data_IF_647739423589
#
_entry.id   IF_647739423589
#
_cell.length_a   1.000
_cell.length_b   1.000
_cell.length_c   1.000
_cell.angle_alpha   90.00
_cell.angle_beta   90.00
_cell.angle_gamma   90.00
#
_symmetry.space_group_name_H-M   'P 1'
#
loop_
_entity.id
_entity.type
_entity.pdbx_description
1 polymer ?
#
# COMPACT_ATOMS: atom_id res chain seq x y z
N UNK A 1 -1.24 -8.01 9.40
CA UNK A 1 -1.80 -6.58 9.38
C UNK A 1 -0.87 -6.06 9.88
N UNK A 2 -1.11 -4.56 8.46
CA UNK A 2 -0.05 -3.48 8.90
C UNK A 2 -0.81 -2.48 8.60
N UNK A 3 -0.74 -1.49 9.72
CA UNK A 3 -1.69 -0.20 9.61
C UNK A 3 -1.11 0.93 9.93
N UNK A 4 -1.36 2.10 9.47
CA UNK A 4 -0.67 3.37 10.14
C UNK A 4 -0.39 4.11 8.23
N UNK A 5 0.49 5.40 8.86
CA UNK A 5 1.07 6.13 7.95
C UNK A 5 2.46 5.69 7.54
N UNK A 6 3.06 6.63 6.53
CA UNK A 6 4.25 6.53 6.08
C UNK A 6 4.46 5.53 4.82
N UNK A 7 3.45 6.00 3.90
CA UNK A 7 3.24 5.50 2.96
C UNK A 7 4.70 6.08 2.05
N UNK A 8 5.04 7.09 2.37
CA UNK A 8 6.15 7.61 1.28
C UNK A 8 7.86 6.78 1.00
N UNK A 9 7.49 6.47 2.29
CA UNK A 9 8.84 5.19 2.84
C UNK A 9 9.28 3.86 1.95
N UNK A 10 7.43 3.82 1.40
CA UNK A 10 7.34 2.28 0.53
C UNK A 10 7.45 2.64 -0.88
N UNK A 11 7.21 3.73 -1.59
CA UNK A 11 6.99 4.74 -2.73
C UNK A 11 8.17 5.22 -3.47
N UNK A 12 9.18 5.31 -4.72
CA UNK A 12 9.92 5.88 -4.99
C UNK A 12 9.51 7.42 -5.29
N UNK A 13 10.93 8.38 -5.20
CA UNK A 13 10.49 9.76 -5.66
C UNK A 13 9.86 10.21 -6.73
N UNK A 14 9.19 9.13 -7.84
CA UNK A 14 8.62 9.00 -9.18
C UNK A 14 7.09 8.61 -8.61
N UNK A 15 6.45 8.39 -7.81
CA UNK A 15 5.29 7.93 -7.83
C UNK A 15 4.78 8.94 -6.80
N UNK A 16 4.09 9.46 -7.31
CA UNK A 16 2.74 10.46 -6.69
C UNK A 16 2.11 9.81 -5.63
N UNK A 17 1.96 10.30 -4.87
CA UNK A 17 0.60 10.15 -3.28
C UNK A 17 -0.57 10.09 -3.86
N UNK A 18 -1.47 9.13 -4.18
CA UNK A 18 -2.83 8.86 -4.12
C UNK A 18 -3.71 9.98 -3.27
N UNK A 19 -3.56 10.35 -2.22
CA UNK A 19 -4.45 11.47 -1.69
C UNK A 19 -3.70 12.73 -1.38
N UNK A 20 -2.12 12.58 -1.80
CA UNK A 20 -1.53 13.83 -1.42
C UNK A 20 -0.55 14.11 -2.85
N UNK A 21 -0.87 14.61 -4.33
CA UNK A 21 -0.12 14.10 -5.46
C UNK A 21 0.59 15.31 -5.92
N UNK A 22 0.49 16.38 -4.52
CA UNK A 22 2.40 17.12 -4.08
C UNK A 22 2.83 16.42 -3.55
N UNK A 23 2.59 15.31 -2.86
CA UNK A 23 3.94 14.69 -2.25
C UNK A 23 4.51 13.68 -2.88
N UNK A 24 5.63 13.21 -2.86
CA UNK A 24 6.39 12.49 -3.25
C UNK A 24 6.54 11.20 -2.49
N UNK A 25 7.13 10.14 -3.07
CA UNK A 25 8.09 9.23 -2.41
C UNK A 25 9.62 9.93 -1.93
N UNK A 26 9.90 8.39 -0.78
CA UNK A 26 11.19 9.05 -0.54
C UNK A 26 12.02 7.88 -1.01
N UNK A 27 11.89 7.03 -1.79
CA UNK A 27 12.75 5.91 -2.28
C UNK A 27 13.58 6.29 -3.42
N UNK A 28 15.31 5.93 -3.22
CA UNK A 28 15.71 6.23 -4.81
C UNK A 28 16.67 5.36 -5.72
N UNK A 29 15.77 4.03 -5.16
CA UNK A 29 15.78 2.75 -5.62
C UNK A 29 14.59 2.46 -6.92
N UNK A 30 14.02 3.48 -7.17
CA UNK A 30 13.07 3.24 -7.90
C UNK A 30 11.76 1.89 -7.50
N UNK A 31 12.37 1.09 -6.40
CA UNK A 31 11.10 0.63 -5.95
C UNK A 31 9.35 0.83 -5.23
N UNK A 32 8.97 0.26 -5.72
CA UNK A 32 7.35 0.25 -5.16
C UNK A 32 7.06 -0.92 -4.16
N UNK A 33 7.38 -0.82 -2.75
CA UNK A 33 7.39 -2.01 -1.96
C UNK A 33 5.66 -2.46 -1.42
N UNK A 34 4.96 -1.56 -1.94
CA UNK A 34 3.32 -2.25 -2.17
C UNK A 34 3.33 -3.17 -2.96
N UNK A 35 3.47 -2.87 -4.14
CA UNK A 35 3.21 -3.37 -5.34
C UNK A 35 4.13 -4.61 -5.29
N UNK A 36 5.29 -4.73 -4.45
CA UNK A 36 6.36 -5.60 -4.16
C UNK A 36 5.31 -6.67 -3.54
N UNK A 37 4.88 -6.16 -1.93
CA UNK A 37 4.66 -6.73 -0.76
C UNK A 37 3.38 -7.42 -1.44
N UNK A 38 2.20 -6.71 -2.58
CA UNK A 38 0.80 -7.48 -2.89
C UNK A 38 1.52 -8.65 -4.13
N UNK A 39 2.47 -8.33 -4.84
CA UNK A 39 3.19 -9.56 -5.51
C UNK A 39 3.62 -10.62 -4.98
N UNK A 40 4.08 -10.29 -3.72
CA UNK A 40 4.62 -11.41 -2.89
C UNK A 40 3.57 -12.34 -2.06
N UNK A 41 2.67 -11.71 -2.31
CA UNK A 41 1.50 -12.26 -1.55
C UNK A 41 -0.02 -12.55 -2.71
N UNK A 42 0.43 -12.77 -3.97
CA UNK A 42 -0.51 -12.80 -4.95
C UNK A 42 -0.91 -14.32 -4.29
N UNK A 43 -0.35 -15.47 -3.53
CA UNK A 43 -1.18 -16.50 -4.04
C UNK A 43 -1.98 -16.70 -2.05
N UNK A 44 -2.22 -15.45 -1.50
CA UNK A 44 -2.49 -15.36 -0.38
C UNK A 44 -4.39 -14.24 -0.70
N UNK A 45 -4.63 -14.23 0.52
CA UNK A 45 -5.69 -12.74 -0.18
C UNK A 45 -5.16 -11.65 0.46
N UNK A 46 -5.12 -10.91 -0.07
CA UNK A 46 -3.33 -9.61 0.43
C UNK A 46 -4.11 -8.69 -0.35
N UNK A 47 -4.39 -7.75 0.27
CA UNK A 47 -5.33 -6.38 0.17
C UNK A 47 -4.42 -5.07 1.06
N UNK A 48 -3.88 -4.16 -0.43
CA UNK A 48 -3.47 -2.78 0.28
C UNK A 48 -4.43 -1.75 0.15
N UNK A 49 -4.70 -1.26 1.36
CA UNK A 49 -5.65 -0.42 1.69
C UNK A 49 -5.04 1.57 1.59
N UNK A 50 -5.27 2.16 1.53
CA UNK A 50 -4.85 3.43 1.60
C UNK A 50 -5.88 4.80 2.15
N UNK A 51 -7.03 4.65 2.17
CA UNK A 51 -8.12 5.29 2.99
C UNK A 51 -9.33 5.17 3.79
N UNK A 52 -10.01 6.10 4.33
CA UNK A 52 -11.27 4.98 5.13
C UNK A 52 -12.24 4.06 4.75
N UNK A 53 -12.62 4.86 3.50
CA UNK A 53 -13.77 3.85 2.28
C UNK A 53 -12.84 2.56 2.06
N UNK A 54 -11.71 2.02 1.59
CA UNK A 54 -11.35 1.37 1.19
C UNK A 54 -11.18 0.50 2.72
N UNK A 55 -10.76 0.77 3.64
CA UNK A 55 -10.30 -0.28 4.81
C UNK A 55 -11.89 -0.58 5.62
N UNK A 56 -13.37 0.14 5.67
CA UNK A 56 -14.55 -0.44 5.62
C UNK A 56 -15.44 -0.81 4.66
N UNK A 57 -14.27 -0.98 3.33
CA UNK A 57 -14.77 -2.31 2.38
C UNK A 57 -14.18 -3.48 2.17
N UNK A 58 -13.13 -3.37 3.64
CA UNK A 58 -12.56 -5.16 3.34
C UNK A 58 -13.42 -6.13 4.61
N UNK A 59 -13.70 -7.18 3.61
CA UNK A 59 -14.33 -8.79 4.49
C UNK A 59 -12.97 -9.09 4.85
N UNK A 60 -13.19 -9.23 6.21
CA UNK A 60 -11.75 -9.87 7.16
C UNK A 60 -12.09 -11.45 7.17
N UNK A 61 -13.39 -12.22 6.31
CA UNK A 61 -13.19 -13.44 6.24
C UNK A 61 -12.49 -13.95 4.94
N UNK A 62 -12.71 -13.16 3.62
CA UNK A 62 -11.77 -13.17 2.82
C UNK A 62 -10.35 -12.51 2.33
N UNK A 63 -10.07 -11.58 3.87
CA UNK A 63 -8.72 -11.33 3.62
C UNK A 63 -7.97 -11.83 4.62
N UNK A 64 -6.50 -12.19 4.19
CA UNK A 64 -5.78 -13.04 4.85
C UNK A 64 -4.68 -11.56 5.55
N UNK A 65 -4.06 -10.94 4.51
CA UNK A 65 -3.36 -10.10 4.79
C UNK A 65 -3.68 -8.88 4.32
N UNK A 66 -3.99 -7.75 5.19
CA UNK A 66 -4.13 -5.97 5.01
C UNK A 66 -2.81 -5.51 5.51
N UNK A 67 -2.37 -4.16 4.39
CA UNK A 67 -1.72 -3.25 4.29
C UNK A 67 -2.23 -2.31 4.54
#
# INVERSE_FOLDING_TARGET
>A
VILGGGRRHFVSKVTPDPEEPEKEGRRLDGRNLITEWTRNHQNSSARYVYNKEQFDAVDPSQVDYLL
#
